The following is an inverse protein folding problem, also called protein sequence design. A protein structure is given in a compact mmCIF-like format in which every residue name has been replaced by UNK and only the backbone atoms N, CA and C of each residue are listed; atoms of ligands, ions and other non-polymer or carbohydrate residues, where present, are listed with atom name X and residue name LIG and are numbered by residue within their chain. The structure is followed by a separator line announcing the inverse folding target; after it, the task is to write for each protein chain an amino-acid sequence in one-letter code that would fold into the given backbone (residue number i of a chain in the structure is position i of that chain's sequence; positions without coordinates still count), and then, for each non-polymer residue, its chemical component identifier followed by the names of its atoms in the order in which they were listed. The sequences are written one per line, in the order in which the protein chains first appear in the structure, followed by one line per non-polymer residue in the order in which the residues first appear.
data_IF_415428443759
#
_entry.id   IF_415428443759
#
_cell.length_a   1.000
_cell.length_b   1.000
_cell.length_c   1.000
_cell.angle_alpha   90.00
_cell.angle_beta   90.00
_cell.angle_gamma   90.00
#
_symmetry.space_group_name_H-M   'P 1'
#
loop_
_entity.id
_entity.type
_entity.pdbx_description
1 polymer ?
#
# COMPACT_ATOMS: atom_id res chain seq x y z
N UNK A 1 10.34 7.68 35.07
CA UNK A 1 10.68 8.40 33.50
C UNK A 1 9.75 9.38 33.63
N UNK A 2 11.02 10.52 33.26
CA UNK A 2 10.90 12.14 32.99
C UNK A 2 9.98 12.14 31.59
N UNK A 3 9.77 13.42 31.91
CA UNK A 3 9.39 14.04 30.64
C UNK A 3 9.72 14.63 29.34
N UNK A 4 11.10 14.24 29.77
CA UNK A 4 12.37 14.18 28.50
C UNK A 4 12.36 12.68 27.78
N UNK A 5 12.16 11.99 28.85
CA UNK A 5 12.10 10.54 28.77
C UNK A 5 10.41 9.99 27.32
N UNK A 6 9.44 10.50 28.07
CA UNK A 6 8.16 10.55 27.28
C UNK A 6 8.62 10.88 25.75
N UNK A 7 8.99 12.52 26.25
CA UNK A 7 9.18 13.40 24.57
C UNK A 7 9.74 12.54 23.89
N UNK A 8 11.17 11.71 24.01
CA UNK A 8 12.07 11.15 23.06
C UNK A 8 11.16 9.77 22.87
N UNK A 9 10.84 9.24 23.51
CA UNK A 9 9.46 8.30 23.22
C UNK A 9 8.25 8.46 22.42
N UNK A 10 7.75 9.53 22.40
CA UNK A 10 6.83 10.10 20.91
C UNK A 10 7.61 10.56 19.64
N UNK A 11 8.93 10.96 20.22
CA UNK A 11 9.56 11.55 18.74
C UNK A 11 10.33 10.31 18.07
N UNK A 12 10.40 9.05 18.84
CA UNK A 12 11.16 7.88 18.13
C UNK A 12 9.82 6.69 17.70
N UNK A 13 8.40 7.17 17.99
CA UNK A 13 7.34 6.97 17.71
C UNK A 13 6.75 7.17 16.48
N UNK A 14 7.05 8.32 16.19
CA UNK A 14 6.63 9.08 14.89
C UNK A 14 7.38 9.06 13.73
N UNK A 15 8.85 8.81 14.52
CA UNK A 15 9.52 8.19 13.52
C UNK A 15 9.51 7.00 12.71
N UNK A 16 9.19 6.08 13.51
CA UNK A 16 8.88 4.58 13.10
C UNK A 16 7.40 4.85 12.86
N UNK A 17 6.42 5.50 13.04
CA UNK A 17 5.40 5.59 11.84
C UNK A 17 5.72 5.93 10.49
N UNK A 18 6.58 6.99 10.36
CA UNK A 18 6.59 7.56 9.40
C UNK A 18 7.36 6.84 8.46
N UNK A 19 8.77 5.75 8.84
CA UNK A 19 9.68 4.96 8.18
C UNK A 19 8.67 4.06 7.37
N UNK A 20 7.14 3.55 8.33
CA UNK A 20 6.48 2.43 8.03
C UNK A 20 5.85 3.12 6.55
N UNK A 21 5.39 3.90 6.91
CA UNK A 21 4.67 4.61 5.73
C UNK A 21 5.27 5.06 4.73
N UNK A 22 6.63 5.49 4.17
CA UNK A 22 7.80 5.43 3.64
C UNK A 22 7.92 4.46 2.79
N UNK A 23 8.01 2.81 3.85
CA UNK A 23 8.11 1.67 2.93
C UNK A 23 6.66 1.55 2.31
N UNK A 24 5.36 1.16 2.46
CA UNK A 24 4.67 0.89 2.48
C UNK A 24 4.11 1.86 0.87
N UNK A 25 4.75 3.25 0.83
CA UNK A 25 4.78 3.57 -0.26
C UNK A 25 5.78 3.38 -1.55
N UNK A 26 6.74 2.78 -0.90
CA UNK A 26 8.07 2.71 -1.85
C UNK A 26 7.50 1.09 -2.60
N UNK A 27 6.68 0.30 -1.74
CA UNK A 27 6.45 -1.00 -2.48
C UNK A 27 4.98 -0.87 -3.18
N UNK A 28 4.10 0.22 -2.87
CA UNK A 28 3.49 0.71 -3.94
C UNK A 28 3.69 0.86 -5.42
N UNK A 29 4.74 1.89 -5.16
CA UNK A 29 5.55 2.54 -6.42
C UNK A 29 6.42 1.37 -7.27
N UNK A 30 6.83 0.12 -6.40
CA UNK A 30 7.93 -0.69 -7.32
C UNK A 30 6.41 -1.45 -7.91
N UNK A 31 5.33 -1.73 -7.47
CA UNK A 31 4.54 -2.81 -8.10
C UNK A 31 4.30 -1.83 -9.15
N UNK A 32 3.72 -0.83 -8.82
CA UNK A 32 2.81 -0.04 -10.09
C UNK A 32 3.52 0.47 -11.59
N UNK A 33 5.66 0.47 -11.03
CA UNK A 33 6.46 0.38 -12.14
C UNK A 33 6.80 -0.95 -12.62
N UNK A 34 6.47 -1.57 -11.70
CA UNK A 34 6.51 -3.40 -12.57
C UNK A 34 5.46 -3.72 -13.35
N UNK A 35 4.31 -3.26 -13.31
CA UNK A 35 2.92 -3.06 -13.98
C UNK A 35 2.91 -2.15 -15.38
N UNK A 36 3.35 -1.65 -15.10
CA UNK A 36 3.93 -0.48 -16.19
C UNK A 36 4.64 -1.02 -17.11
N UNK A 37 6.10 -1.26 -16.66
CA UNK A 37 6.98 -2.52 -17.56
C UNK A 37 6.80 -3.22 -18.22
N UNK A 38 5.60 -4.31 -17.39
CA UNK A 38 4.75 -5.34 -18.07
C UNK A 38 3.98 -4.83 -19.41
N UNK A 39 2.81 -3.70 -18.84
CA UNK A 39 2.37 -3.64 -20.13
C UNK A 39 2.85 -2.98 -21.50
N UNK A 40 4.11 -2.59 -20.99
CA UNK A 40 4.70 -1.92 -22.18
C UNK A 40 5.82 -3.64 -23.21
N UNK A 41 5.41 -4.52 -22.87
CA UNK A 41 5.78 -5.65 -23.25
C UNK A 41 7.26 -6.00 -23.05
N UNK A 42 8.00 -5.46 -21.45
CA UNK A 42 8.80 -5.41 -20.92
C UNK A 42 9.38 -7.50 -20.57
N UNK A 43 10.42 -8.04 -20.86
CA UNK A 43 10.65 -9.32 -20.30
C UNK A 43 10.62 -9.46 -18.52
N UNK A 44 9.88 -10.22 -18.10
CA UNK A 44 9.32 -10.56 -16.49
C UNK A 44 11.32 -10.84 -15.80
N UNK A 45 12.30 -11.64 -16.53
CA UNK A 45 13.48 -11.53 -16.69
C UNK A 45 14.02 -10.05 -16.42
N UNK A 46 13.96 -9.45 -17.15
CA UNK A 46 14.58 -8.17 -17.31
C UNK A 46 14.31 -7.27 -15.90
N UNK A 47 12.98 -7.33 -15.98
CA UNK A 47 12.58 -6.25 -14.70
C UNK A 47 13.12 -6.77 -13.27
N UNK A 48 12.94 -8.28 -13.15
CA UNK A 48 13.78 -9.06 -12.19
C UNK A 48 14.95 -9.01 -11.74
N UNK A 49 16.00 -8.46 -12.71
CA UNK A 49 16.99 -8.90 -13.10
C UNK A 49 17.72 -6.35 -11.81
N UNK A 50 16.27 -5.74 -12.48
CA UNK A 50 16.74 -4.40 -12.40
C UNK A 50 16.32 -3.91 -10.55
N UNK A 51 15.24 -4.92 -10.45
CA UNK A 51 14.45 -5.00 -8.89
C UNK A 51 15.18 -5.80 -7.91
N UNK A 52 16.03 -6.23 -8.46
CA UNK A 52 16.66 -7.33 -7.14
C UNK A 52 15.91 -8.04 -6.89
N UNK A 53 14.66 -9.16 -7.77
CA UNK A 53 13.75 -10.06 -7.21
C UNK A 53 13.82 -10.93 -8.12
N UNK A 54 13.43 -12.25 -7.73
CA UNK A 54 12.87 -13.29 -8.78
C UNK A 54 11.80 -13.34 -9.72
N UNK A 55 12.37 -13.93 -10.90
CA UNK A 55 11.11 -13.63 -12.08
C UNK A 55 9.72 -13.64 -11.41
N UNK A 56 9.68 -14.73 -10.78
CA UNK A 56 8.15 -15.02 -10.36
C UNK A 56 7.38 -14.23 -9.09
N UNK A 57 8.29 -13.73 -8.42
CA UNK A 57 8.07 -12.44 -7.12
C UNK A 57 7.46 -11.01 -8.16
N UNK A 58 8.31 -10.97 -9.52
CA UNK A 58 7.64 -10.08 -10.37
C UNK A 58 6.65 -10.27 -10.97
N UNK A 59 5.81 -11.20 -11.01
CA UNK A 59 4.91 -11.42 -11.63
C UNK A 59 3.97 -11.29 -10.52
N UNK A 60 4.32 -11.87 -9.32
CA UNK A 60 3.18 -11.83 -8.31
C UNK A 60 2.59 -10.51 -7.63
N UNK A 61 3.85 -9.53 -8.15
CA UNK A 61 3.47 -7.91 -7.63
C UNK A 61 2.55 -7.75 -8.93
N UNK A 62 1.76 -8.51 -9.64
CA UNK A 62 0.67 -8.01 -10.70
C UNK A 62 -0.66 -8.80 -9.77
N UNK A 63 -0.75 -9.11 -9.08
CA UNK A 63 -1.84 -9.87 -8.48
C UNK A 63 -2.56 -9.09 -8.07
N UNK A 64 -3.63 -8.26 -8.03
CA UNK A 64 -4.52 -7.10 -7.91
C UNK A 64 -4.37 -6.60 -6.19
N UNK A 65 -4.35 -5.03 -6.82
CA UNK A 65 -3.99 -4.62 -5.18
C UNK A 65 -4.91 -4.45 -4.08
N UNK A 66 -4.68 -5.35 -2.70
CA UNK A 66 -5.27 -5.37 -1.80
C UNK A 66 -6.56 -4.15 -2.05
N UNK A 67 -7.25 -4.11 -3.01
CA UNK A 67 -8.56 -3.38 -3.03
C UNK A 67 -8.76 -2.57 -1.74
N UNK A 68 -8.39 -1.43 -1.03
CA UNK A 68 -8.86 -0.86 0.13
C UNK A 68 -10.30 -1.44 -0.05
N UNK A 69 -11.08 -2.10 1.10
CA UNK A 69 -12.53 -2.51 0.54
C UNK A 69 -12.96 -1.22 0.59
N UNK A 70 -13.32 -0.18 -0.16
CA UNK A 70 -14.20 0.78 -0.36
C UNK A 70 -15.25 0.38 0.32
N UNK A 71 -15.47 0.25 1.52
CA UNK A 71 -16.66 0.14 2.74
C UNK A 71 -17.68 0.99 1.96
N UNK A 72 -18.60 0.00 1.16
CA UNK A 72 -19.93 0.43 0.62
C UNK A 72 -20.83 1.73 1.80
N UNK A 73 -20.30 2.61 1.51
CA UNK A 73 -20.79 3.91 2.10
C UNK A 73 -22.29 4.38 1.30
N UNK A 74 -23.09 2.91 1.31
CA UNK A 74 -24.61 3.09 0.28
C UNK A 74 -25.70 2.64 1.09
N UNK A 75 -25.06 1.82 2.24
CA UNK A 75 -26.23 1.21 3.30
C UNK A 75 -26.55 1.77 4.77
N UNK A 76 -26.58 3.35 4.36
CA UNK A 76 -27.30 3.90 5.80
C UNK A 76 -28.29 4.84 5.41
N UNK A 77 -29.36 4.68 4.99
CA UNK A 77 -30.47 5.30 5.53
C UNK A 77 -31.94 4.39 5.76
N UNK A 78 -32.04 3.83 5.90
CA UNK A 78 -33.44 2.86 6.40
C UNK A 78 -34.69 3.89 7.29
N UNK A 79 -35.14 4.79 5.72
CA UNK A 79 -36.43 5.71 6.40
C UNK A 79 -37.18 6.25 5.15
N UNK A 80 -37.35 6.02 4.31
CA UNK A 80 -38.11 5.62 3.31
C UNK A 80 -39.33 4.51 3.25
N UNK A 81 -40.18 4.51 4.27
CA UNK A 81 -41.39 3.92 4.37
C UNK A 81 -42.37 5.03 5.01
N UNK A 82 -43.89 5.12 4.47
CA UNK A 82 -44.51 5.98 5.44
C UNK A 82 -44.34 7.34 5.00
N UNK A 83 -45.74 7.77 4.96
CA UNK A 83 -46.67 8.12 4.49
C UNK A 83 -47.95 8.26 3.39
N UNK A 84 -48.67 7.89 3.52
CA UNK A 84 -49.73 8.58 2.50
C UNK A 84 -49.69 10.20 2.20
#
# INVERSE_FOLDING_TARGET
MSEADLHRLAVAAADKETAAFELDHAELNLKEAVVVALEHGTDPKVIAQVVDLEPEEVLELTGAPDEPALLTLDQAIPGASDLP
#
